data_IF_720868921217
#
_entry.id   IF_720868921217
#
_cell.length_a   1.000
_cell.length_b   1.000
_cell.length_c   1.000
_cell.angle_alpha   90.00
_cell.angle_beta   90.00
_cell.angle_gamma   90.00
#
_symmetry.space_group_name_H-M   'P 1'
#
loop_
_entity.id
_entity.type
_entity.pdbx_description
1 polymer ?
#
# COMPACT_ATOMS: atom_id res chain seq x y z
N UNK A 1 -17.85 14.08 38.67
CA UNK A 1 -17.62 14.90 36.98
C UNK A 1 -16.55 13.56 36.46
N UNK A 2 -16.88 12.96 35.76
CA UNK A 2 -15.77 12.13 35.20
C UNK A 2 -15.19 13.12 34.24
N UNK A 3 -13.82 13.24 34.45
CA UNK A 3 -12.80 14.06 33.37
C UNK A 3 -11.91 13.43 33.12
N UNK A 4 -11.48 13.74 31.64
CA UNK A 4 -10.96 13.32 31.22
C UNK A 4 -9.44 13.63 31.58
N UNK A 5 -8.17 12.64 31.27
CA UNK A 5 -6.96 13.02 32.09
C UNK A 5 -6.61 12.67 31.04
N UNK A 6 -5.77 14.29 30.46
CA UNK A 6 -5.47 14.51 29.10
C UNK A 6 -3.45 14.45 29.49
N UNK A 7 -3.00 13.62 29.13
CA UNK A 7 -1.53 13.18 29.18
C UNK A 7 -1.03 13.99 27.94
N UNK A 8 0.24 14.81 28.63
CA UNK A 8 0.79 15.29 27.55
C UNK A 8 1.40 15.03 26.45
N UNK A 9 2.29 13.81 26.55
CA UNK A 9 2.79 13.00 25.64
C UNK A 9 1.33 12.73 24.66
N UNK A 10 0.45 12.56 24.98
CA UNK A 10 -0.65 11.57 23.74
C UNK A 10 -1.17 12.38 22.72
N UNK A 11 -0.82 11.54 21.14
CA UNK A 11 -1.64 12.15 19.86
C UNK A 11 -2.29 10.83 19.15
N UNK A 12 -3.16 11.24 18.76
CA UNK A 12 -4.18 12.16 19.25
C UNK A 12 -4.63 12.23 20.92
N UNK A 13 -4.95 13.28 21.17
CA UNK A 13 -6.09 13.50 22.42
C UNK A 13 -6.79 13.77 22.40
N UNK A 14 -7.65 12.79 23.93
CA UNK A 14 -9.29 12.87 23.45
C UNK A 14 -9.37 14.41 24.50
N UNK A 15 -10.13 14.56 23.88
CA UNK A 15 -10.69 16.19 24.27
C UNK A 15 -12.43 16.41 24.80
N UNK A 16 -12.94 16.88 25.06
CA UNK A 16 -14.46 17.00 25.51
C UNK A 16 -14.86 18.84 25.23
N UNK A 17 -16.02 18.56 24.50
CA UNK A 17 -16.92 20.22 24.10
C UNK A 17 -17.97 20.27 24.73
N UNK A 18 -18.46 21.04 25.49
CA UNK A 18 -19.81 21.40 26.14
C UNK A 18 -20.90 21.71 25.10
N UNK A 19 -21.97 21.62 25.21
CA UNK A 19 -22.93 21.40 24.01
C UNK A 19 -24.23 22.10 24.82
N UNK A 20 -24.73 23.03 24.12
CA UNK A 20 -25.97 23.77 24.60
C UNK A 20 -27.26 23.32 25.42
N UNK A 21 -27.33 22.08 25.10
CA UNK A 21 -28.44 21.21 25.35
C UNK A 21 -27.50 20.13 26.77
N UNK A 22 -26.91 20.64 27.77
CA UNK A 22 -26.02 20.00 28.71
C UNK A 22 -25.70 18.46 28.09
N UNK A 23 -25.47 18.07 27.48
CA UNK A 23 -24.48 16.94 26.69
C UNK A 23 -23.06 17.63 26.59
N UNK A 24 -21.98 16.38 26.85
CA UNK A 24 -20.38 16.26 26.43
C UNK A 24 -20.43 15.98 25.43
N UNK A 25 -20.08 16.61 24.04
CA UNK A 25 -19.10 15.76 22.83
C UNK A 25 -18.00 15.25 23.47
N UNK A 26 -17.18 14.46 22.74
CA UNK A 26 -15.90 13.72 22.88
C UNK A 26 -15.16 13.60 21.17
N UNK A 27 -14.45 14.37 21.58
CA UNK A 27 -13.54 14.26 19.91
C UNK A 27 -12.17 13.92 20.48
N UNK A 28 -11.41 13.55 19.38
CA UNK A 28 -10.21 13.48 19.27
C UNK A 28 -9.22 14.71 18.53
N UNK A 29 -8.24 15.26 18.68
CA UNK A 29 -7.35 16.32 18.23
C UNK A 29 -6.05 15.72 18.08
N UNK A 30 -5.60 15.71 16.86
CA UNK A 30 -4.20 15.21 16.09
C UNK A 30 -3.34 16.24 16.30
N UNK A 31 -2.84 16.47 16.57
CA UNK A 31 -0.81 17.33 16.05
C UNK A 31 -0.29 16.53 15.10
N UNK A 32 -0.63 17.42 13.92
CA UNK A 32 0.40 16.71 12.68
C UNK A 32 1.61 17.35 12.34
N UNK A 33 1.93 18.55 13.47
CA UNK A 33 3.33 19.02 13.49
C UNK A 33 3.39 20.62 13.31
N UNK A 34 4.24 21.32 12.75
CA UNK A 34 4.14 22.78 13.02
C UNK A 34 5.10 23.52 11.59
N UNK A 35 4.61 24.60 11.12
CA UNK A 35 5.27 24.81 9.95
C UNK A 35 6.04 26.24 10.04
N UNK A 36 7.30 26.59 10.03
CA UNK A 36 8.09 27.23 10.28
C UNK A 36 8.49 28.03 9.17
N UNK A 37 7.77 29.16 8.88
CA UNK A 37 8.05 30.37 7.76
C UNK A 37 9.34 31.43 8.36
N UNK A 38 10.15 31.44 7.27
CA UNK A 38 11.01 32.67 8.26
C UNK A 38 10.39 34.04 8.02
N UNK A 39 10.34 35.06 8.87
CA UNK A 39 9.92 36.05 9.23
C UNK A 39 11.03 37.08 8.23
N UNK A 40 10.35 37.88 6.91
CA UNK A 40 11.18 38.35 6.50
C UNK A 40 10.67 40.09 6.89
N UNK A 41 12.21 41.22 7.15
CA UNK A 41 11.82 42.70 7.08
C UNK A 41 11.21 43.20 5.55
N UNK A 42 10.87 44.64 5.53
CA UNK A 42 10.74 45.07 4.08
C UNK A 42 11.70 45.46 3.23
N UNK A 43 13.06 44.74 3.44
CA UNK A 43 13.48 45.07 2.52
C UNK A 43 14.14 43.43 1.98
N UNK A 44 13.33 42.73 2.26
CA UNK A 44 13.48 41.18 1.91
C UNK A 44 14.63 40.36 2.41
N UNK A 45 15.80 40.83 3.70
CA UNK A 45 16.08 40.49 4.87
C UNK A 45 15.49 39.54 5.69
N UNK A 46 16.18 38.39 6.49
CA UNK A 46 15.85 37.89 7.42
C UNK A 46 15.67 38.97 8.55
N UNK A 47 14.80 38.13 9.17
CA UNK A 47 14.45 39.40 10.74
C UNK A 47 14.80 38.73 11.53
N UNK A 48 15.25 39.82 12.40
CA UNK A 48 15.70 38.84 13.61
C UNK A 48 14.74 39.27 15.03
N UNK A 49 15.19 38.52 15.94
CA UNK A 49 14.60 39.50 17.20
C UNK A 49 15.53 40.36 17.84
N UNK A 50 15.19 42.00 17.83
CA UNK A 50 16.08 42.41 18.68
C UNK A 50 16.08 42.89 19.88
N UNK A 51 15.68 42.45 20.52
CA UNK A 51 15.48 42.26 22.13
C UNK A 51 15.08 40.85 23.12
N UNK A 52 15.16 40.84 24.57
CA UNK A 52 15.41 39.55 25.25
C UNK A 52 16.33 38.24 24.77
N UNK A 53 15.47 37.28 25.81
CA UNK A 53 16.42 35.86 25.41
C UNK A 53 17.40 35.32 24.15
N UNK A 54 16.01 35.75 22.80
CA UNK A 54 16.05 35.80 21.98
C UNK A 54 16.60 36.70 21.17
N UNK A 55 17.51 37.57 21.30
CA UNK A 55 17.85 38.62 20.90
C UNK A 55 19.01 37.82 19.45
N UNK A 56 19.16 38.69 18.16
CA UNK A 56 20.03 38.05 17.46
C UNK A 56 19.67 36.62 16.91
N UNK A 57 18.51 35.83 17.01
CA UNK A 57 18.21 34.72 16.53
C UNK A 57 16.98 34.94 15.36
N UNK A 58 17.11 34.23 14.07
CA UNK A 58 16.27 34.77 13.31
C UNK A 58 14.78 34.30 13.91
N UNK A 59 13.24 35.10 13.33
CA UNK A 59 12.29 35.67 13.44
C UNK A 59 11.58 34.56 12.60
N UNK A 60 10.64 33.38 13.22
CA UNK A 60 10.13 32.38 12.58
C UNK A 60 8.80 32.49 12.99
N UNK A 61 8.14 32.73 12.16
CA UNK A 61 6.38 32.53 11.78
C UNK A 61 6.05 30.96 12.11
N UNK A 62 5.91 30.48 13.29
CA UNK A 62 5.28 29.12 13.47
C UNK A 62 3.84 28.72 13.89
N UNK A 63 3.25 27.95 13.00
CA UNK A 63 1.85 27.83 12.27
C UNK A 63 2.03 26.04 13.10
N UNK A 64 1.03 25.72 14.20
CA UNK A 64 1.09 24.42 14.26
C UNK A 64 0.05 24.06 13.49
N UNK A 65 0.05 22.54 12.95
CA UNK A 65 -1.13 22.07 12.40
C UNK A 65 -1.47 21.16 12.98
N UNK A 66 -2.94 21.25 13.15
CA UNK A 66 -3.96 20.30 14.37
C UNK A 66 -5.06 20.12 13.40
N UNK A 67 -5.55 18.67 13.71
CA UNK A 67 -6.62 18.16 13.05
C UNK A 67 -7.90 18.19 14.56
N UNK A 68 -9.01 17.70 13.98
CA UNK A 68 -10.29 17.21 14.75
C UNK A 68 -11.09 16.28 14.29
N UNK A 69 -11.11 15.00 15.00
CA UNK A 69 -12.55 14.03 14.47
C UNK A 69 -13.46 13.95 15.74
N UNK A 70 -14.60 14.02 15.52
CA UNK A 70 -15.90 13.97 16.39
C UNK A 70 -15.93 12.34 16.25
N UNK A 71 -15.99 11.80 17.38
CA UNK A 71 -16.34 10.57 18.03
C UNK A 71 -17.89 10.40 18.05
N UNK A 72 -18.28 11.44 17.88
CA UNK A 72 -20.22 10.97 17.94
C UNK A 72 -20.63 10.62 19.51
N UNK A 73 -19.35 10.34 20.32
CA UNK A 73 -20.09 10.14 21.62
C UNK A 73 -20.44 11.25 22.35
N UNK A 74 -21.20 10.59 23.37
CA UNK A 74 -21.96 11.73 24.32
C UNK A 74 -22.05 12.05 25.86
N UNK A 75 -21.42 12.53 26.67
CA UNK A 75 -21.51 11.80 27.79
C UNK A 75 -22.78 13.25 28.74
N UNK A 76 -23.02 12.59 30.16
CA UNK A 76 -23.93 13.18 30.37
C UNK A 76 -23.34 14.54 31.48
N UNK A 77 -23.38 15.75 31.59
CA UNK A 77 -22.61 16.68 32.31
C UNK A 77 -22.70 16.65 33.64
N UNK A 78 -24.36 16.11 34.06
CA UNK A 78 -24.18 15.94 35.36
C UNK A 78 -25.43 14.59 35.18
N UNK A 79 -24.68 13.44 35.57
CA UNK A 79 -25.53 12.18 36.03
C UNK A 79 -25.68 12.21 37.31
N UNK A 80 -27.43 11.77 37.27
CA UNK A 80 -27.90 11.71 38.87
C UNK A 80 -27.81 10.57 39.54
N UNK A 81 -28.05 9.48 38.17
CA UNK A 81 -28.59 8.12 38.29
C UNK A 81 -27.40 7.36 38.45
N UNK A 82 -27.11 6.05 39.39
CA UNK A 82 -26.06 5.05 39.08
C UNK A 82 -25.87 4.87 37.82
N UNK A 83 -27.21 4.28 36.83
CA UNK A 83 -26.88 3.84 35.84
C UNK A 83 -26.52 5.09 34.62
N UNK A 84 -26.51 6.34 34.91
CA UNK A 84 -26.32 6.95 33.72
C UNK A 84 -24.88 7.49 34.13
N UNK A 85 -24.70 7.30 35.67
CA UNK A 85 -22.55 6.90 35.84
C UNK A 85 -22.21 6.18 34.73
N UNK A 86 -23.07 4.92 35.27
CA UNK A 86 -22.16 3.70 34.60
C UNK A 86 -21.83 3.94 32.98
N UNK A 87 -23.20 4.38 32.24
CA UNK A 87 -23.27 4.72 30.88
C UNK A 87 -21.85 5.61 30.63
N UNK A 88 -21.55 6.74 31.79
CA UNK A 88 -20.67 7.83 31.01
C UNK A 88 -19.22 7.23 31.24
N UNK A 89 -19.09 6.76 32.04
CA UNK A 89 -18.12 5.25 32.53
C UNK A 89 -17.87 4.90 31.53
N UNK A 90 -18.50 3.63 30.54
CA UNK A 90 -18.53 2.78 29.67
C UNK A 90 -18.37 3.91 28.19
N UNK A 91 -18.95 5.04 27.97
CA UNK A 91 -18.68 5.79 27.16
C UNK A 91 -17.40 6.23 27.14
N UNK A 92 -16.81 7.12 28.40
CA UNK A 92 -14.83 6.85 28.23
C UNK A 92 -14.09 5.86 28.13
N UNK A 93 -14.35 4.61 28.45
CA UNK A 93 -13.88 3.54 27.88
C UNK A 93 -13.67 3.51 26.44
N UNK A 94 -14.84 3.86 25.90
CA UNK A 94 -14.77 3.14 24.58
C UNK A 94 -14.31 4.28 23.91
N UNK A 95 -14.25 5.88 24.07
CA UNK A 95 -13.71 6.54 24.01
C UNK A 95 -12.17 6.65 23.94
N UNK A 96 -11.30 6.09 25.15
CA UNK A 96 -10.30 6.07 25.32
C UNK A 96 -9.58 4.42 24.05
N UNK A 97 -10.44 3.53 24.35
CA UNK A 97 -9.96 2.42 23.14
C UNK A 97 -10.12 3.12 21.86
N UNK A 98 -11.25 3.49 21.70
CA UNK A 98 -10.58 4.64 19.82
C UNK A 98 -9.54 5.44 19.57
N UNK A 99 -9.42 6.20 20.65
CA UNK A 99 -7.91 7.22 20.77
C UNK A 99 -6.94 5.93 20.93
N UNK A 100 -6.76 4.84 21.59
CA UNK A 100 -5.05 3.89 21.46
C UNK A 100 -5.47 3.38 20.00
N UNK A 101 -6.00 3.22 19.74
CA UNK A 101 -6.62 2.87 17.83
C UNK A 101 -5.98 3.79 16.99
N UNK A 102 -6.41 4.89 16.63
CA UNK A 102 -5.74 6.23 16.22
C UNK A 102 -4.85 6.69 16.50
N UNK A 103 -4.08 6.62 17.95
CA UNK A 103 -2.53 6.46 17.84
C UNK A 103 -2.06 5.57 17.40
N UNK A 104 -2.48 4.43 17.47
CA UNK A 104 -1.61 3.15 16.68
C UNK A 104 -1.52 3.73 15.20
N UNK A 105 -2.43 3.78 14.59
CA UNK A 105 -2.86 4.18 13.22
C UNK A 105 -1.73 5.18 12.65
N UNK A 106 -1.36 6.15 13.35
CA UNK A 106 -0.86 7.34 13.55
C UNK A 106 0.49 7.20 13.37
N UNK A 107 1.12 6.32 15.05
CA UNK A 107 2.55 6.09 14.77
C UNK A 107 3.14 4.94 13.60
N UNK A 108 2.07 4.09 13.05
CA UNK A 108 2.37 3.13 12.20
C UNK A 108 1.93 4.17 10.85
N UNK A 109 1.54 4.63 10.24
CA UNK A 109 1.27 5.87 9.27
C UNK A 109 2.87 7.00 9.50
N UNK A 110 3.70 7.43 10.85
CA UNK A 110 4.54 8.31 10.68
C UNK A 110 6.06 7.44 10.64
N UNK A 111 6.04 5.52 10.79
CA UNK A 111 6.91 5.38 11.45
C UNK A 111 7.41 3.94 9.46
N UNK A 112 6.51 4.31 8.68
CA UNK A 112 6.26 3.39 7.45
C UNK A 112 5.83 2.10 7.86
N UNK A 113 5.76 1.80 9.22
CA UNK A 113 5.18 0.52 10.00
C UNK A 113 3.48 0.62 9.47
N UNK A 114 2.77 0.37 8.57
CA UNK A 114 1.37 0.14 8.61
C UNK A 114 1.27 -1.42 9.70
N UNK A 115 0.88 -1.56 10.74
CA UNK A 115 0.42 -2.75 11.04
C UNK A 115 -0.56 -3.38 10.10
N UNK A 116 -0.65 -4.12 10.11
CA UNK A 116 -1.15 -5.25 8.84
C UNK A 116 -2.61 -4.56 8.84
N UNK A 117 -3.12 -3.58 8.24
CA UNK A 117 -4.71 -3.88 7.66
C UNK A 117 -4.61 -5.20 7.27
N UNK A 118 -5.44 -6.50 7.38
CA UNK A 118 -5.76 -7.24 7.58
C UNK A 118 -5.03 -8.39 6.04
N UNK A 119 -3.70 -8.39 6.17
CA UNK A 119 -3.05 -8.89 5.16
C UNK A 119 -3.17 -10.58 5.05
N UNK A 120 -4.28 -10.79 4.82
CA UNK A 120 -5.43 -11.63 4.54
C UNK A 120 -5.25 -12.03 4.02
N UNK A 121 -5.16 -10.93 2.58
CA UNK A 121 -5.85 -11.11 1.31
C UNK A 121 -4.49 -12.16 0.71
N UNK A 122 -5.52 -13.37 -0.05
CA UNK A 122 -4.68 -14.41 -0.61
C UNK A 122 -4.44 -13.71 -1.70
N UNK A 123 -3.46 -13.99 -2.16
CA UNK A 123 -2.19 -13.13 -3.74
C UNK A 123 -3.20 -13.95 -5.15
N UNK A 124 -3.64 -15.36 -4.74
CA UNK A 124 -4.23 -15.52 -6.47
C UNK A 124 -5.52 -15.19 -5.99
N UNK A 125 -6.51 -14.75 -5.22
CA UNK A 125 -7.46 -14.17 -5.50
C UNK A 125 -7.24 -12.86 -5.97
N UNK A 126 -6.73 -11.94 -5.39
CA UNK A 126 -6.49 -10.90 -5.85
C UNK A 126 -6.01 -10.72 -7.38
N UNK A 127 -5.04 -11.58 -7.76
CA UNK A 127 -4.62 -11.89 -9.06
C UNK A 127 -6.51 -12.22 -9.56
N UNK A 128 -6.96 -13.35 -9.54
CA UNK A 128 -8.04 -13.77 -10.03
C UNK A 128 -8.93 -12.28 -10.57
N UNK A 129 -9.52 -11.34 -9.31
CA UNK A 129 -10.20 -10.35 -9.20
C UNK A 129 -9.86 -9.22 -10.37
N UNK A 130 -8.15 -9.03 -10.19
CA UNK A 130 -7.62 -8.10 -11.01
C UNK A 130 -7.63 -9.10 -13.20
N UNK A 131 -7.82 -9.85 -12.97
CA UNK A 131 -7.81 -10.52 -14.32
C UNK A 131 -9.73 -10.05 -15.05
N UNK A 132 -10.65 -10.47 -14.13
CA UNK A 132 -12.16 -9.98 -13.84
C UNK A 132 -12.12 -8.74 -14.02
N UNK A 133 -11.69 -7.71 -13.57
CA UNK A 133 -11.73 -6.53 -14.10
C UNK A 133 -11.03 -6.06 -15.49
N UNK A 134 -9.99 -6.52 -15.71
CA UNK A 134 -9.68 -6.38 -16.74
C UNK A 134 -10.03 -6.22 -18.44
N UNK A 135 -9.97 -5.19 -19.15
CA UNK A 135 -10.16 -4.61 -19.81
C UNK A 135 -9.73 -4.90 -21.20
N UNK A 136 -8.31 -5.25 -20.92
CA UNK A 136 -7.52 -5.09 -22.41
C UNK A 136 -6.89 -6.48 -23.56
N UNK A 137 -6.77 -6.61 -24.29
CA UNK A 137 -6.82 -7.50 -25.30
C UNK A 137 -5.86 -8.89 -24.89
N UNK A 138 -4.70 -8.68 -24.13
CA UNK A 138 -4.18 -9.50 -23.75
C UNK A 138 -4.56 -10.28 -22.40
N UNK A 139 -5.86 -10.68 -21.94
CA UNK A 139 -6.39 -10.97 -20.50
C UNK A 139 -6.04 -12.64 -20.95
N UNK A 140 -5.78 -13.10 -22.23
CA UNK A 140 -5.84 -14.40 -22.68
C UNK A 140 -4.40 -14.71 -21.54
N UNK A 141 -3.34 -13.83 -21.88
CA UNK A 141 -1.71 -13.76 -21.70
C UNK A 141 -1.89 -13.29 -20.08
N UNK A 142 -2.81 -12.83 -19.19
CA UNK A 142 -3.18 -12.71 -17.98
C UNK A 142 -3.19 -13.77 -17.32
N UNK A 143 -4.71 -14.87 -17.91
CA UNK A 143 -4.93 -15.90 -17.21
C UNK A 143 -3.32 -17.16 -17.16
N UNK A 144 -2.69 -16.96 -18.22
CA UNK A 144 -1.65 -17.80 -18.66
C UNK A 144 -0.89 -17.56 -17.53
N UNK A 145 -0.24 -16.22 -17.17
CA UNK A 145 0.65 -16.15 -16.06
C UNK A 145 0.10 -16.61 -14.66
N UNK A 146 -1.13 -16.05 -14.20
CA UNK A 146 -1.81 -16.89 -12.92
C UNK A 146 -1.25 -18.04 -12.98
N UNK A 147 -1.89 -18.75 -13.95
CA UNK A 147 -1.35 -20.36 -13.88
C UNK A 147 -0.70 -20.96 -13.84
N UNK A 148 0.07 -20.63 -14.56
CA UNK A 148 1.79 -20.57 -15.01
C UNK A 148 2.26 -20.27 -12.93
N UNK A 149 1.92 -19.51 -12.70
CA UNK A 149 1.92 -19.22 -11.48
C UNK A 149 1.51 -20.37 -10.47
N UNK A 150 0.38 -20.68 -10.06
CA UNK A 150 -0.29 -21.72 -9.71
C UNK A 150 0.31 -22.92 -9.95
N UNK A 151 0.63 -23.55 -10.74
CA UNK A 151 1.61 -24.34 -11.31
C UNK A 151 2.48 -24.39 -10.59
N UNK A 152 3.78 -23.29 -10.35
CA UNK A 152 4.98 -23.39 -10.07
C UNK A 152 4.57 -23.65 -8.26
N UNK A 153 3.75 -23.00 -7.92
CA UNK A 153 3.11 -23.18 -6.14
C UNK A 153 3.16 -24.56 -6.05
N UNK A 154 2.25 -25.10 -6.60
CA UNK A 154 2.36 -26.59 -6.48
C UNK A 154 3.21 -27.37 -6.49
N UNK A 155 4.19 -27.24 -7.65
CA UNK A 155 5.11 -27.97 -7.43
C UNK A 155 6.50 -27.62 -6.62
N UNK A 156 6.82 -26.48 -6.32
CA UNK A 156 8.11 -25.66 -5.69
C UNK A 156 7.56 -25.61 -3.93
N UNK A 157 6.32 -25.39 -3.94
CA UNK A 157 5.84 -24.67 -2.55
C UNK A 157 4.17 -25.32 -2.65
N UNK A 158 4.31 -26.64 -2.03
CA UNK A 158 2.83 -27.64 -2.17
C UNK A 158 1.65 -26.58 -0.61
N UNK A 159 2.62 -26.15 0.16
CA UNK A 159 1.32 -25.20 1.28
C UNK A 159 1.12 -24.54 0.62
N UNK A 160 1.40 -23.51 -0.30
CA UNK A 160 0.61 -22.23 -1.05
C UNK A 160 0.06 -22.67 -2.23
N UNK A 161 -0.33 -24.13 -2.61
CA UNK A 161 -0.87 -24.08 -3.74
C UNK A 161 -2.36 -23.68 -4.09
N UNK A 162 -3.26 -23.32 -2.88
CA UNK A 162 -4.37 -22.66 -3.07
C UNK A 162 -4.44 -21.42 -2.27
N UNK A 163 -3.31 -20.96 -1.67
CA UNK A 163 -3.63 -19.90 -1.13
C UNK A 163 -1.67 -19.70 -0.67
N UNK A 164 -1.85 -18.02 -0.58
CA UNK A 164 -0.49 -17.57 -0.21
C UNK A 164 -0.70 -15.90 -0.11
N UNK A 165 -0.74 -15.75 1.13
CA UNK A 165 -0.45 -13.96 1.45
C UNK A 165 0.43 -13.29 0.53
N UNK A 166 0.26 -12.04 0.30
CA UNK A 166 1.09 -11.16 -0.03
C UNK A 166 2.18 -11.33 0.05
N UNK A 167 2.33 -11.27 1.34
CA UNK A 167 3.54 -10.76 2.46
C UNK A 167 4.47 -12.21 2.58
N UNK A 168 4.17 -13.29 1.82
CA UNK A 168 4.77 -14.69 1.73
C UNK A 168 5.89 -14.51 -0.13
N UNK A 169 5.26 -13.61 -0.28
CA UNK A 169 5.98 -12.88 -1.76
C UNK A 169 7.53 -12.49 -1.65
N UNK A 170 8.56 -13.60 -1.88
CA UNK A 170 10.13 -12.59 -1.40
C UNK A 170 10.45 -13.04 -2.74
N UNK A 171 11.85 -12.49 -3.12
CA UNK A 171 12.59 -12.56 -4.02
C UNK A 171 13.12 -13.52 -4.70
N UNK A 172 13.59 -14.23 -3.28
CA UNK A 172 13.71 -16.17 -3.55
C UNK A 172 12.99 -17.03 -4.65
N UNK A 173 11.81 -16.65 -3.93
CA UNK A 173 10.61 -17.12 -4.88
C UNK A 173 10.46 -16.93 -5.93
N UNK A 174 10.11 -15.21 -6.34
CA UNK A 174 10.74 -14.72 -7.96
C UNK A 174 11.22 -15.31 -9.12
N UNK A 175 12.57 -15.88 -8.41
CA UNK A 175 13.57 -15.65 -8.95
C UNK A 175 13.33 -17.45 -9.56
N UNK A 176 13.04 -18.10 -8.83
CA UNK A 176 12.79 -19.74 -9.10
C UNK A 176 11.66 -19.96 -9.74
N UNK A 177 10.45 -18.70 -9.89
CA UNK A 177 9.72 -18.34 -10.92
C UNK A 177 9.87 -18.47 -12.24
N UNK A 178 10.73 -17.02 -12.02
CA UNK A 178 11.17 -16.90 -13.72
C UNK A 178 12.28 -18.45 -14.28
N UNK A 179 12.93 -19.42 -13.43
CA UNK A 179 13.81 -20.09 -13.35
C UNK A 179 12.49 -21.38 -13.64
N UNK A 180 11.69 -21.71 -13.48
CA UNK A 180 10.34 -22.39 -13.67
C UNK A 180 9.58 -21.96 -14.89
N UNK A 181 9.49 -20.88 -15.40
CA UNK A 181 9.52 -20.39 -16.96
C UNK A 181 10.08 -20.75 -17.53
N UNK A 182 11.61 -20.73 -17.64
CA UNK A 182 12.72 -20.61 -18.90
C UNK A 182 12.50 -21.86 -19.08
N UNK A 183 12.60 -22.73 -17.78
CA UNK A 183 12.47 -24.05 -18.19
C UNK A 183 11.24 -24.86 -18.81
N UNK A 184 10.43 -24.07 -19.09
CA UNK A 184 9.09 -24.98 -19.38
C UNK A 184 8.73 -24.05 -21.06
N UNK A 185 9.61 -22.64 -21.38
CA UNK A 185 8.73 -21.82 -22.37
C UNK A 185 10.45 -21.89 -23.44
N UNK A 186 10.14 -21.67 -24.44
CA UNK A 186 11.08 -21.58 -25.72
C UNK A 186 10.64 -20.20 -26.66
N UNK A 187 11.76 -19.28 -26.45
CA UNK A 187 11.95 -18.35 -26.86
C UNK A 187 11.31 -17.08 -26.13
N UNK A 188 10.61 -15.85 -26.57
CA UNK A 188 9.99 -15.06 -25.59
C UNK A 188 9.11 -16.07 -25.18
N UNK A 189 8.64 -16.67 -24.61
CA UNK A 189 7.57 -17.13 -24.01
C UNK A 189 7.50 -16.90 -22.06
N UNK A 190 8.69 -17.20 -21.90
CA UNK A 190 9.10 -17.29 -20.75
C UNK A 190 8.81 -15.74 -20.41
N UNK A 191 9.72 -14.66 -20.74
CA UNK A 191 9.47 -13.17 -20.73
C UNK A 191 7.98 -12.36 -20.62
N UNK A 192 7.02 -13.16 -22.18
CA UNK A 192 5.65 -12.58 -22.28
C UNK A 192 5.28 -13.49 -20.46
N UNK A 193 5.11 -13.90 -20.24
CA UNK A 193 4.38 -14.18 -19.12
C UNK A 193 5.13 -13.58 -17.62
N UNK A 194 5.80 -13.67 -17.66
CA UNK A 194 6.66 -13.18 -16.23
C UNK A 194 6.23 -11.28 -16.72
N UNK A 195 6.34 -10.42 -17.74
CA UNK A 195 5.91 -9.10 -17.96
C UNK A 195 4.31 -8.89 -17.59
N UNK A 196 3.63 -10.04 -17.71
CA UNK A 196 1.81 -10.26 -17.26
C UNK A 196 1.84 -10.19 -15.88
N UNK A 197 3.08 -11.06 -15.44
CA UNK A 197 3.24 -11.37 -13.72
C UNK A 197 3.30 -9.99 -13.06
N UNK A 198 4.73 -9.44 -12.99
CA UNK A 198 4.91 -8.21 -12.47
C UNK A 198 4.25 -7.31 -12.94
N UNK A 199 3.32 -6.89 -13.85
CA UNK A 199 2.37 -6.16 -13.80
C UNK A 199 1.17 -6.01 -12.65
N UNK A 200 1.01 -7.45 -12.15
CA UNK A 200 -0.31 -7.73 -11.45
C UNK A 200 0.47 -7.22 -9.70
N UNK A 201 1.64 -7.71 -9.72
CA UNK A 201 2.66 -7.10 -8.71
C UNK A 201 2.61 -5.45 -8.60
N UNK A 202 2.99 -4.92 -9.52
CA UNK A 202 3.26 -3.81 -9.57
C UNK A 202 1.92 -3.06 -9.00
N UNK A 203 0.85 -3.22 -9.53
CA UNK A 203 -0.35 -3.24 -9.67
C UNK A 203 -0.99 -3.09 -7.69
N UNK A 204 -0.40 -4.61 -7.11
CA UNK A 204 -0.53 -4.74 -5.89
C UNK A 204 -0.25 -4.32 -5.32
N UNK A 205 1.27 -3.48 -5.43
CA UNK A 205 2.19 -2.59 -4.74
C UNK A 205 1.40 -1.03 -4.83
N UNK A 206 0.75 -0.61 -5.45
CA UNK A 206 0.61 0.74 -5.84
C UNK A 206 -0.81 1.11 -5.42
N UNK A 207 -1.88 0.12 -5.24
CA UNK A 207 -2.62 -0.25 -4.03
C UNK A 207 -3.05 -0.78 -2.99
N UNK A 208 -1.38 -0.84 -2.33
CA UNK A 208 -0.75 -0.94 -1.16
C UNK A 208 -1.38 -2.62 -0.36
N UNK A 209 -1.86 -3.85 -1.56
CA UNK A 209 -1.67 -4.80 -1.15
C UNK A 209 -0.42 -5.67 -0.63
N UNK A 210 0.81 -5.13 -1.74
CA UNK A 210 2.39 -5.62 -1.35
C UNK A 210 2.86 -4.26 -0.53
N UNK A 211 3.76 -4.49 0.61
CA UNK A 211 4.73 -3.57 0.73
C UNK A 211 5.84 -3.11 -0.23
N UNK A 212 6.38 -4.23 -1.04
CA UNK A 212 7.63 -3.71 -1.53
C UNK A 212 6.86 -4.94 -2.62
N UNK A 213 7.77 -4.71 -3.65
CA UNK A 213 7.76 -5.57 -4.92
C UNK A 213 8.49 -6.66 -5.17
N UNK A 214 8.25 -8.04 -4.95
CA UNK A 214 9.14 -8.78 -5.23
C UNK A 214 9.76 -9.42 -5.88
N UNK A 215 9.32 -8.63 -7.63
CA UNK A 215 10.24 -8.74 -8.96
C UNK A 215 10.97 -7.50 -9.13
N UNK A 216 11.49 -6.62 -8.12
CA UNK A 216 12.01 -5.31 -8.54
C UNK A 216 14.05 -5.94 -8.70
N UNK A 217 14.61 -6.02 -9.64
CA UNK A 217 15.93 -6.58 -9.99
C UNK A 217 16.13 -7.84 -10.77
N UNK A 218 14.65 -8.49 -10.41
CA UNK A 218 14.22 -9.84 -11.11
C UNK A 218 14.44 -10.17 -12.86
N UNK A 219 14.90 -10.04 -13.66
CA UNK A 219 14.85 -10.11 -14.87
C UNK A 219 14.95 -11.88 -15.82
N UNK A 220 14.15 -11.88 -16.72
CA UNK A 220 13.59 -12.81 -17.40
C UNK A 220 14.24 -12.51 -18.73
N UNK A 221 15.31 -13.83 -18.62
CA UNK A 221 16.15 -13.65 -20.04
C UNK A 221 15.83 -14.45 -21.29
N UNK A 222 16.02 -14.00 -22.23
CA UNK A 222 15.19 -14.46 -23.24
C UNK A 222 16.72 -15.56 -24.05
N UNK A 223 16.39 -17.18 -24.40
CA UNK A 223 17.61 -17.38 -24.81
C UNK A 223 17.71 -17.26 -26.13
N UNK A 224 17.98 -16.27 -27.09
CA UNK A 224 19.09 -16.24 -28.33
C UNK A 224 19.26 -17.13 -29.03
N UNK A 225 18.36 -18.52 -28.85
CA UNK A 225 18.55 -19.22 -30.25
C UNK A 225 17.79 -19.20 -31.24
N UNK A 226 18.49 -18.20 -32.07
CA UNK A 226 18.40 -18.05 -33.58
C UNK A 226 17.12 -18.74 -34.08
N UNK A 227 16.41 -17.60 -33.63
CA UNK A 227 14.90 -18.02 -34.85
C UNK A 227 15.45 -17.77 -36.04
N UNK A 228 15.93 -16.77 -36.65
CA UNK A 228 16.18 -16.01 -37.71
C UNK A 228 16.90 -17.37 -38.94
N UNK A 229 17.85 -18.39 -38.47
CA UNK A 229 17.73 -19.61 -39.50
C UNK A 229 16.74 -20.70 -39.91
N UNK A 230 15.18 -20.56 -39.37
CA UNK A 230 15.12 -21.27 -39.73
C UNK A 230 13.91 -21.34 -40.95
N UNK A 231 13.59 -19.67 -40.74
CA UNK A 231 12.65 -19.25 -42.12
C UNK A 231 13.31 -18.62 -43.26
N UNK A 232 14.71 -18.86 -43.43
CA UNK A 232 15.00 -18.73 -44.79
C UNK A 232 15.56 -20.10 -45.15
N UNK A 233 15.70 -21.20 -44.39
CA UNK A 233 15.69 -22.66 -45.02
C UNK A 233 14.18 -23.09 -45.67
N UNK A 234 13.34 -22.50 -45.26
CA UNK A 234 12.13 -22.90 -46.20
C UNK A 234 11.91 -22.38 -47.25
N UNK A 235 12.22 -21.01 -47.57
CA UNK A 235 12.12 -20.28 -48.57
C UNK A 235 12.99 -20.21 -50.14
N UNK A 236 13.83 -21.38 -49.83
CA UNK A 236 15.17 -21.22 -50.37
C UNK A 236 14.73 -22.51 -51.66
N UNK A 237 13.94 -23.21 -51.36
CA UNK A 237 13.80 -24.29 -52.13
C UNK A 237 12.22 -24.67 -52.95
N UNK A 238 11.68 -23.09 -53.52
CA UNK A 238 10.67 -23.11 -54.35
C UNK A 238 11.01 -22.16 -55.50
N UNK A 239 12.54 -23.02 -56.91
CA UNK A 239 12.47 -22.38 -57.66
C UNK A 239 13.35 -23.60 -58.40
N UNK A 240 13.22 -23.95 -59.73
CA UNK A 240 13.22 -25.01 -60.72
C UNK A 240 13.03 -26.26 -60.78
N UNK A 241 11.45 -26.17 -61.10
CA UNK A 241 11.87 -27.51 -62.29
C UNK A 241 10.76 -27.39 -63.33
N UNK A 242 11.00 -27.08 -64.50
CA UNK A 242 10.23 -27.03 -65.67
C UNK A 242 10.55 -28.22 -66.36
N UNK A 243 9.11 -28.86 -66.81
CA UNK A 243 8.90 -30.28 -67.40
C UNK A 243 8.20 -29.89 -68.44
N UNK A 244 8.69 -30.51 -69.86
CA UNK A 244 8.06 -30.00 -70.82
C UNK A 244 7.13 -30.86 -70.97
N UNK A 245 5.65 -29.88 -71.88
CA UNK A 245 4.72 -30.97 -72.49
C UNK A 245 4.78 -31.97 -73.61
N UNK A 246 4.41 -32.71 -73.54
CA UNK A 246 4.47 -33.48 -74.84
C UNK A 246 3.49 -33.51 -75.95
N UNK A 247 4.16 -33.22 -77.27
CA UNK A 247 3.37 -33.07 -78.58
C UNK A 247 2.19 -34.21 -78.43
#
# INVERSE_FOLDING_TARGET
>A
MAKVENRIKENPKLEQNKLSDGRISLYLEYYLGREEKLVVDENGNQAYYESGKMAGKPKFQVKHNRRKENLSLYLLDKPRTATERQQNKETLELAMKIRAEREQELKENMLGYRLKKDRKVNFLDYFQAYIESYTKKDLRMMQIALNRFKYFLREKYPVYEFSIRAEHLNKEMMAEFVEYLQNRSVGEGAKSIYQRFKKVIKHATEHDVLIKNPCDGIQCKVDDQDTTQRYTFLRGNTSLNKLPLPT
#
